data_IF_458886122391
#
_entry.id   IF_458886122391
#
_cell.length_a   1.000
_cell.length_b   1.000
_cell.length_c   1.000
_cell.angle_alpha   90.00
_cell.angle_beta   90.00
_cell.angle_gamma   90.00
#
_symmetry.space_group_name_H-M   'P 1'
#
loop_
_entity.id
_entity.type
_entity.pdbx_description
1 polymer ?
#
# COMPACT_ATOMS: atom_id res chain seq x y z
N UNK A 1 -8.84 -2.70 6.80
CA UNK A 1 -8.00 -1.51 6.83
C UNK A 1 -8.76 -0.79 8.13
N UNK A 2 -9.84 0.23 7.23
CA UNK A 2 -10.56 1.06 8.29
C UNK A 2 -10.55 0.48 10.26
N UNK A 3 -11.25 -0.54 10.63
CA UNK A 3 -11.58 -1.64 11.19
C UNK A 3 -10.06 -1.68 12.24
N UNK A 4 -9.17 -2.12 11.99
CA UNK A 4 -7.58 -1.56 12.39
C UNK A 4 -7.25 -0.59 13.02
N UNK A 5 -7.18 0.53 12.24
CA UNK A 5 -7.28 1.89 12.69
C UNK A 5 -8.09 2.07 13.72
N UNK A 6 -9.30 1.55 14.05
CA UNK A 6 -9.97 1.74 15.25
C UNK A 6 -9.96 1.32 16.58
N UNK A 7 -9.05 0.54 16.55
CA UNK A 7 -8.31 -0.37 17.86
C UNK A 7 -7.82 0.43 18.33
N UNK A 8 -7.95 0.80 20.00
CA UNK A 8 -7.65 1.66 20.99
C UNK A 8 -6.41 0.91 21.59
N UNK A 9 -5.13 1.02 21.80
CA UNK A 9 -4.25 1.03 22.80
C UNK A 9 -4.93 0.44 24.17
N UNK A 10 -4.99 -0.28 25.02
CA UNK A 10 -5.45 -0.49 26.56
C UNK A 10 -4.54 -0.24 27.55
N UNK A 11 -4.73 0.26 28.04
CA UNK A 11 -3.85 0.51 29.31
C UNK A 11 -3.70 -1.47 30.26
N UNK A 12 -5.11 -1.55 30.32
CA UNK A 12 -5.03 -3.08 30.95
C UNK A 12 -4.77 -4.27 29.75
N UNK A 13 -4.15 -4.20 28.76
CA UNK A 13 -4.25 -5.26 28.09
C UNK A 13 -4.96 -6.23 27.26
N UNK A 14 -6.59 -5.54 27.14
CA UNK A 14 -7.59 -6.36 26.68
C UNK A 14 -7.93 -5.04 25.40
N UNK A 15 -8.03 -5.69 24.05
CA UNK A 15 -8.11 -4.45 23.17
C UNK A 15 -9.64 -3.77 23.07
N UNK A 16 -9.70 -2.85 22.51
CA UNK A 16 -11.12 -2.42 22.53
C UNK A 16 -11.15 -1.83 20.79
N UNK A 17 -12.73 -1.99 20.84
CA UNK A 17 -12.93 -1.55 19.67
C UNK A 17 -14.49 -0.25 19.95
N UNK A 18 -14.58 1.21 19.31
CA UNK A 18 -15.43 1.54 19.85
C UNK A 18 -16.61 1.35 19.49
N UNK A 19 -18.06 1.19 19.63
CA UNK A 19 -19.29 1.28 18.74
C UNK A 19 -19.92 2.24 18.08
N UNK A 20 -19.24 2.32 16.32
CA UNK A 20 -19.51 3.50 15.53
C UNK A 20 -20.29 2.75 14.43
N UNK A 21 -20.65 3.55 13.50
CA UNK A 21 -21.21 3.41 12.42
C UNK A 21 -20.42 3.96 11.32
N UNK A 22 -19.69 3.88 10.15
CA UNK A 22 -19.10 4.23 8.90
C UNK A 22 -19.46 4.11 7.83
N UNK A 23 -19.60 4.80 7.21
CA UNK A 23 -20.05 5.26 5.63
C UNK A 23 -18.72 6.08 4.59
N UNK A 24 -17.95 4.84 4.32
CA UNK A 24 -16.72 5.34 3.77
C UNK A 24 -17.19 4.65 1.98
N UNK A 25 -16.45 6.09 1.54
CA UNK A 25 -15.98 5.53 -0.12
C UNK A 25 -15.12 6.48 -0.93
N UNK A 26 -13.96 6.09 -1.83
CA UNK A 26 -12.76 6.68 -1.98
C UNK A 26 -13.75 8.16 -3.49
N UNK A 27 -13.26 9.54 -3.10
CA UNK A 27 -13.50 10.63 -3.75
C UNK A 27 -12.86 10.49 -5.11
N UNK A 28 -11.68 9.89 -5.35
CA UNK A 28 -11.28 9.36 -6.70
C UNK A 28 -11.32 8.34 -7.07
N UNK A 29 -11.39 7.66 -7.86
CA UNK A 29 -11.55 5.72 -8.18
C UNK A 29 -9.87 5.45 -8.22
N UNK A 30 -8.93 6.47 -9.17
CA UNK A 30 -7.32 6.46 -9.26
C UNK A 30 -6.78 6.77 -7.82
N UNK A 31 -6.15 5.76 -7.29
CA UNK A 31 -5.01 6.56 -6.13
C UNK A 31 -3.88 5.41 -6.21
N UNK A 32 -3.06 6.13 -7.04
CA UNK A 32 -1.70 5.63 -7.59
C UNK A 32 -0.18 6.17 -6.24
N UNK A 33 0.25 4.89 -6.58
CA UNK A 33 1.71 5.80 -6.61
C UNK A 33 2.63 4.58 -7.74
N UNK A 34 3.44 5.17 -8.23
CA UNK A 34 4.67 4.92 -8.86
C UNK A 34 5.91 4.18 -8.15
N UNK A 35 6.56 3.03 -8.34
CA UNK A 35 7.48 2.75 -8.28
C UNK A 35 8.43 2.37 -9.31
N UNK A 36 9.80 2.83 -9.32
CA UNK A 36 11.00 3.16 -10.05
C UNK A 36 12.03 2.23 -10.00
N UNK A 37 12.22 1.04 -10.61
CA UNK A 37 12.79 -0.01 -10.44
C UNK A 37 14.16 0.04 -11.91
N UNK A 38 13.91 0.66 -12.40
CA UNK A 38 14.80 1.26 -13.47
C UNK A 38 16.06 1.48 -13.02
N UNK A 39 15.96 2.75 -12.13
CA UNK A 39 17.16 3.42 -11.53
C UNK A 39 18.32 2.38 -10.30
N UNK A 40 16.90 1.65 -9.66
CA UNK A 40 17.52 1.33 -8.15
C UNK A 40 16.79 -0.17 -8.30
N UNK A 41 17.33 -1.29 -7.29
CA UNK A 41 17.12 -2.49 -8.11
C UNK A 41 16.56 -2.49 -6.62
N UNK A 42 15.09 -3.42 -6.34
CA UNK A 42 14.54 -3.50 -5.38
C UNK A 42 13.70 -5.23 -5.20
N UNK A 43 14.28 -5.87 -3.96
CA UNK A 43 14.24 -6.94 -3.72
C UNK A 43 12.35 -7.30 -3.77
N UNK A 44 11.97 -8.24 -4.02
CA UNK A 44 10.77 -8.62 -3.92
C UNK A 44 9.78 -8.43 -2.75
N UNK A 45 10.76 -8.69 -1.26
CA UNK A 45 10.30 -8.27 0.39
C UNK A 45 9.81 -7.00 -0.31
N UNK A 46 10.69 -6.02 -0.75
CA UNK A 46 10.54 -4.41 -0.47
C UNK A 46 9.21 -3.97 -0.91
N UNK A 47 8.83 -4.35 -2.09
CA UNK A 47 8.04 -4.24 -2.98
C UNK A 47 6.72 -4.85 -2.71
N UNK A 48 6.78 -6.24 -1.63
CA UNK A 48 5.32 -6.44 -0.80
C UNK A 48 5.24 -5.71 0.48
N UNK A 49 6.28 -5.10 1.03
CA UNK A 49 6.07 -4.20 1.95
C UNK A 49 5.67 -2.77 1.63
N UNK A 50 5.70 -2.23 0.58
CA UNK A 50 5.43 -1.22 -0.16
C UNK A 50 4.02 -1.40 -0.78
N UNK A 51 3.50 -2.51 -1.40
CA UNK A 51 2.38 -3.22 -1.30
C UNK A 51 1.14 -3.25 -0.08
N UNK A 52 1.66 -3.48 1.02
CA UNK A 52 1.13 -3.31 2.33
C UNK A 52 0.54 -2.48 2.83
N UNK A 53 2.11 -1.20 2.15
CA UNK A 53 1.77 0.03 2.89
C UNK A 53 0.78 0.35 2.05
N UNK A 54 1.01 0.48 0.97
CA UNK A 54 -0.57 0.65 -0.11
C UNK A 54 -1.84 0.39 0.23
N UNK A 55 -1.83 -0.79 0.82
CA UNK A 55 -3.26 -1.57 1.54
C UNK A 55 -3.44 -0.70 2.56
N UNK A 56 -2.39 0.02 3.46
CA UNK A 56 -2.64 0.76 3.97
C UNK A 56 -3.39 1.87 3.44
N UNK A 57 -3.69 3.14 3.95
CA UNK A 57 -4.09 4.37 3.24
C UNK A 57 -5.44 4.17 1.85
N UNK A 58 -5.53 2.62 1.53
CA UNK A 58 -6.22 3.03 0.58
C UNK A 58 -6.01 2.96 -0.62
N UNK A 59 -4.91 2.89 -0.94
CA UNK A 59 -4.20 3.22 -2.62
C UNK A 59 -4.76 1.87 -3.48
N UNK A 60 -5.04 1.38 -4.85
CA UNK A 60 -5.84 0.69 -5.17
C UNK A 60 -4.53 0.86 -6.77
N UNK A 61 -3.52 2.23 -7.30
CA UNK A 61 -3.05 1.83 -8.93
C UNK A 61 -1.58 1.80 -8.55
N UNK A 62 -0.86 0.48 -8.71
CA UNK A 62 1.13 0.34 -8.66
C UNK A 62 1.22 0.78 -10.01
N UNK A 63 1.69 1.53 -10.06
CA UNK A 63 2.03 2.25 -11.55
C UNK A 63 3.55 1.69 -10.82
N UNK A 64 4.05 0.63 -11.77
CA UNK A 64 5.80 -0.35 -11.92
C UNK A 64 5.92 0.23 -13.10
N UNK A 65 7.26 1.49 -12.84
CA UNK A 65 8.19 1.99 -13.82
C UNK A 65 9.24 0.31 -13.96
N UNK A 66 9.37 -0.23 -15.11
CA UNK A 66 9.96 -1.63 -15.11
C UNK A 66 11.14 -1.05 -16.05
N UNK A 67 11.03 -0.46 -17.06
CA UNK A 67 12.22 0.01 -18.02
C UNK A 67 12.56 1.47 -17.79
N UNK A 68 13.42 2.24 -17.93
CA UNK A 68 14.01 3.28 -18.18
C UNK A 68 15.91 3.15 -18.77
N UNK A 69 16.36 4.23 -19.50
CA UNK A 69 17.22 4.44 -19.91
C UNK A 69 18.69 3.66 -19.26
N UNK A 70 18.53 4.13 -17.93
CA UNK A 70 19.57 2.99 -16.92
C UNK A 70 19.06 1.69 -16.76
N UNK A 71 18.15 1.22 -16.84
CA UNK A 71 17.85 -0.54 -16.82
C UNK A 71 16.26 -1.00 -17.43
N UNK A 72 16.64 -2.00 -18.05
CA UNK A 72 15.45 -2.81 -18.19
C UNK A 72 15.35 -4.31 -17.10
N UNK A 73 14.08 -4.05 -16.87
CA UNK A 73 13.68 -5.20 -15.54
C UNK A 73 12.66 -5.89 -16.39
N UNK A 74 11.67 -5.70 -17.12
CA UNK A 74 11.15 -6.71 -17.88
C UNK A 74 11.13 -8.12 -18.78
N UNK A 75 11.05 -9.31 -17.86
CA UNK A 75 11.93 -10.21 -19.10
C UNK A 75 10.93 -10.33 -20.72
N UNK A 76 11.70 -10.13 -21.58
CA UNK A 76 11.01 -10.86 -23.03
C UNK A 76 11.80 -11.75 -23.10
N UNK A 77 10.88 -12.90 -24.06
CA UNK A 77 11.02 -13.93 -24.33
C UNK A 77 10.92 -14.33 -25.63
#
# INVERSE_FOLDING_TARGET
MTLRQLLQKPESGIWQLPLVSIRDKPALPWRGLMLDVSRHFFFPKEVKHLLRTMALFKMNHFHWHLTDDQGWRFPVE
#
